data_IF_066322554209
#
_entry.id   IF_066322554209
#
_cell.length_a   1.000
_cell.length_b   1.000
_cell.length_c   1.000
_cell.angle_alpha   90.00
_cell.angle_beta   90.00
_cell.angle_gamma   90.00
#
_symmetry.space_group_name_H-M   'P 1'
#
loop_
_entity.id
_entity.type
_entity.pdbx_description
1 polymer ?
#
# COMPACT_ATOMS: atom_id res chain seq x y z
N UNK A 1 14.89 -0.07 -18.18
CA UNK A 1 13.98 -0.88 -16.97
C UNK A 1 12.99 -1.72 -17.55
N UNK A 2 12.99 -3.69 -17.56
CA UNK A 2 12.49 -4.32 -18.23
C UNK A 2 10.83 -3.81 -17.56
N UNK A 3 9.49 -3.67 -18.70
CA UNK A 3 8.76 -3.42 -18.41
C UNK A 3 7.85 -4.36 -17.69
N UNK A 4 8.54 -5.58 -16.76
CA UNK A 4 7.88 -6.90 -15.98
C UNK A 4 8.89 -6.92 -14.80
N UNK A 5 9.30 -5.88 -14.44
CA UNK A 5 9.68 -6.39 -12.96
C UNK A 5 8.27 -6.20 -12.22
N UNK A 6 8.10 -8.02 -11.12
CA UNK A 6 7.20 -7.60 -10.24
C UNK A 6 8.31 -8.78 -9.39
N UNK A 7 7.87 -7.42 -8.00
CA UNK A 7 8.04 -8.24 -6.58
C UNK A 7 7.78 -9.13 -6.25
N UNK A 8 7.29 -10.38 -5.46
CA UNK A 8 6.05 -10.98 -5.06
C UNK A 8 6.27 -11.48 -3.51
N UNK A 9 5.40 -10.78 -2.81
CA UNK A 9 5.37 -10.99 -1.34
C UNK A 9 4.47 -12.08 -0.97
N UNK A 10 5.25 -13.18 -0.91
CA UNK A 10 3.88 -14.25 -0.53
C UNK A 10 3.62 -14.13 0.65
N UNK A 11 3.31 -13.04 1.51
CA UNK A 11 3.40 -13.10 2.86
C UNK A 11 1.69 -12.45 3.53
N UNK A 12 1.06 -13.02 4.07
CA UNK A 12 0.02 -12.51 4.58
C UNK A 12 0.38 -11.45 6.03
N UNK A 13 -0.08 -10.66 5.84
CA UNK A 13 -0.13 -9.26 6.66
C UNK A 13 -1.35 -9.21 7.84
N UNK A 14 -1.28 -8.89 9.39
CA UNK A 14 -2.29 -9.40 9.91
C UNK A 14 -2.81 -7.97 10.56
N UNK A 15 -3.67 -7.14 10.51
CA UNK A 15 -4.03 -6.29 11.20
C UNK A 15 -3.84 -6.26 12.35
N UNK A 16 -3.09 -5.48 13.22
CA UNK A 16 -3.12 -5.36 14.78
C UNK A 16 -4.43 -4.64 15.79
N UNK A 17 -5.39 -4.01 15.02
CA UNK A 17 -6.19 -3.32 15.82
C UNK A 17 -7.75 -4.12 15.06
N UNK A 18 -8.08 -4.62 15.56
CA UNK A 18 -9.63 -5.27 15.55
C UNK A 18 -10.56 -4.14 14.52
N UNK A 19 -10.75 -4.24 13.79
CA UNK A 19 -12.20 -3.74 12.88
C UNK A 19 -12.92 -2.86 13.83
N UNK A 20 -13.51 -3.42 14.67
CA UNK A 20 -14.62 -2.42 15.61
C UNK A 20 -13.91 -1.70 16.00
N UNK A 21 -12.44 -1.19 16.53
CA UNK A 21 -11.80 -0.04 17.14
C UNK A 21 -11.28 0.77 15.88
N UNK A 22 -11.28 0.48 14.60
CA UNK A 22 -11.03 1.31 14.01
C UNK A 22 -12.52 2.57 13.33
N UNK A 23 -11.68 3.78 13.71
CA UNK A 23 -12.62 5.11 13.43
C UNK A 23 -12.47 5.24 12.02
N UNK A 24 -13.69 5.54 11.95
CA UNK A 24 -13.73 6.82 10.53
C UNK A 24 -13.05 7.26 9.90
N UNK A 25 -12.49 6.59 8.29
CA UNK A 25 -11.40 7.65 7.83
C UNK A 25 -9.86 7.03 7.86
N UNK A 26 -9.96 5.61 8.83
CA UNK A 26 -8.73 4.88 9.32
C UNK A 26 -8.77 4.40 7.57
N UNK A 27 -7.15 4.65 7.42
CA UNK A 27 -6.31 4.57 6.28
C UNK A 27 -5.48 3.27 6.64
N UNK A 28 -4.94 2.54 5.96
CA UNK A 28 -4.15 1.83 6.30
C UNK A 28 -3.07 1.81 4.57
N UNK A 29 -1.49 2.05 4.92
CA UNK A 29 -0.68 2.69 4.19
C UNK A 29 0.49 1.19 4.07
N UNK A 30 0.61 1.22 2.49
CA UNK A 30 1.76 0.49 2.55
C UNK A 30 3.20 1.35 1.79
N UNK A 31 4.26 1.05 1.96
CA UNK A 31 5.96 2.16 1.12
C UNK A 31 6.43 0.40 1.19
N UNK A 32 6.64 0.64 0.24
CA UNK A 32 8.01 0.20 -0.84
C UNK A 32 9.31 0.73 -0.35
N UNK A 33 9.88 0.57 0.87
CA UNK A 33 10.90 0.78 1.02
C UNK A 33 12.37 0.22 -0.10
N UNK A 34 13.38 1.17 -0.90
CA UNK A 34 14.56 1.12 -0.91
C UNK A 34 15.57 1.00 -0.47
N UNK A 35 16.30 0.60 -0.45
CA UNK A 35 17.90 0.89 0.65
C UNK A 35 18.86 0.49 -0.17
N UNK A 36 19.53 1.80 0.10
CA UNK A 36 20.44 2.67 -0.98
C UNK A 36 21.93 2.19 -0.12
N UNK A 37 22.84 1.73 -0.74
CA UNK A 37 24.40 1.29 0.23
C UNK A 37 24.67 2.67 0.68
N UNK A 38 24.45 4.00 -0.11
CA UNK A 38 25.08 5.22 -0.06
C UNK A 38 24.31 6.08 1.32
N UNK A 39 22.86 5.84 1.33
CA UNK A 39 22.64 6.99 2.36
C UNK A 39 22.04 5.75 3.39
N UNK A 40 21.73 7.38 4.58
CA UNK A 40 21.91 6.89 6.33
C UNK A 40 21.03 6.14 6.37
N UNK A 41 20.16 5.50 5.22
CA UNK A 41 18.62 4.71 5.98
C UNK A 41 18.01 4.42 4.96
N UNK A 42 16.91 3.33 4.57
CA UNK A 42 16.14 2.92 3.72
C UNK A 42 15.06 3.88 3.58
N UNK A 43 15.40 4.19 2.18
CA UNK A 43 13.94 5.29 1.81
C UNK A 43 12.72 4.79 1.44
N UNK A 44 11.45 5.78 1.35
CA UNK A 44 10.44 5.35 0.42
C UNK A 44 10.66 5.41 -1.21
N UNK A 45 10.28 4.19 -1.79
CA UNK A 45 10.36 4.04 -2.86
C UNK A 45 9.36 4.86 -3.79
N UNK A 46 7.95 4.25 -3.52
CA UNK A 46 6.73 4.09 -3.82
C UNK A 46 6.15 3.47 -2.82
N UNK A 47 4.62 4.22 -2.47
CA UNK A 47 3.94 3.78 -1.83
C UNK A 47 1.93 3.75 -2.36
N UNK A 48 1.22 2.79 -1.25
CA UNK A 48 -0.11 2.99 -1.62
C UNK A 48 -0.83 2.83 -0.42
N UNK A 49 -1.87 3.33 -0.40
CA UNK A 49 -2.72 3.10 1.01
C UNK A 49 -3.94 2.56 0.10
N UNK A 50 -5.09 2.07 1.37
CA UNK A 50 -6.77 1.75 0.93
C UNK A 50 -7.63 1.83 2.40
N UNK A 51 -8.65 3.12 1.82
CA UNK A 51 -9.45 3.31 2.77
C UNK A 51 -10.12 1.90 3.67
N UNK A 52 -9.94 1.81 4.72
CA UNK A 52 -10.36 0.84 5.69
C UNK A 52 -12.25 0.85 6.19
N UNK A 53 -13.02 1.13 4.73
CA UNK A 53 -14.41 0.76 4.72
C UNK A 53 -15.22 -0.33 4.65
N UNK A 54 -15.70 -0.58 5.29
CA UNK A 54 -16.32 -1.98 5.84
C UNK A 54 -16.84 -2.40 4.68
N UNK A 55 -17.82 -1.40 3.96
CA UNK A 55 -18.49 -1.66 3.69
C UNK A 55 -18.21 -2.09 1.92
N UNK A 56 -16.93 -2.01 1.99
CA UNK A 56 -16.46 -2.14 0.60
C UNK A 56 -15.16 -3.28 0.87
N UNK A 57 -15.38 -4.13 1.95
CA UNK A 57 -14.52 -4.77 1.90
C UNK A 57 -14.34 -6.40 1.60
N UNK A 58 -13.90 -6.89 0.85
CA UNK A 58 -13.78 -8.00 -0.16
C UNK A 58 -13.08 -9.38 -0.27
N UNK A 59 -13.25 -10.08 -0.33
CA UNK A 59 -11.85 -10.98 0.18
C UNK A 59 -11.21 -11.26 -1.38
N UNK A 60 -11.98 -10.55 -2.45
CA UNK A 60 -11.29 -10.76 -3.84
C UNK A 60 -10.13 -9.77 -3.75
N UNK A 61 -9.51 -10.34 -4.99
CA UNK A 61 -7.89 -9.56 -5.19
C UNK A 61 -8.09 -8.16 -5.60
N UNK A 62 -7.50 -7.35 -5.11
CA UNK A 62 -7.35 -5.76 -5.64
C UNK A 62 -6.02 -5.27 -5.88
N UNK A 63 -6.25 -4.48 -6.74
CA UNK A 63 -5.11 -3.95 -7.76
C UNK A 63 -5.16 -2.53 -6.92
N UNK A 64 -3.79 -2.28 -6.46
CA UNK A 64 -3.85 -0.18 -6.17
C UNK A 64 -2.56 0.30 -6.94
N UNK A 65 -2.68 1.09 -7.10
CA UNK A 65 -2.09 2.53 -8.00
C UNK A 65 -0.89 2.69 -7.09
N UNK A 66 0.35 2.95 -7.14
CA UNK A 66 1.43 3.29 -6.61
C UNK A 66 1.88 4.69 -6.93
N UNK A 67 2.04 5.57 -5.73
CA UNK A 67 2.46 6.53 -5.86
C UNK A 67 3.91 6.86 -5.48
N UNK A 68 4.75 7.97 -6.32
CA UNK A 68 5.25 8.72 -5.76
C UNK A 68 5.75 9.31 -4.07
N UNK A 69 6.65 9.22 -3.45
CA UNK A 69 7.19 9.92 -2.19
C UNK A 69 6.88 11.53 -2.25
N UNK A 70 6.08 11.87 -1.32
CA UNK A 70 6.04 11.59 0.22
C UNK A 70 5.07 11.12 0.74
N UNK A 71 5.06 10.17 1.46
CA UNK A 71 3.63 9.92 1.64
C UNK A 71 2.60 10.76 2.46
N UNK A 72 1.18 10.57 1.93
CA UNK A 72 0.62 11.73 2.19
C UNK A 72 -1.07 10.97 1.59
N UNK A 73 -1.49 9.96 2.70
CA UNK A 73 -2.66 9.54 2.21
C UNK A 73 -3.86 10.40 2.28
N UNK A 74 -4.06 11.47 2.62
CA UNK A 74 -5.11 12.35 2.92
C UNK A 74 -4.63 13.58 1.84
N UNK A 75 -4.06 13.65 1.10
CA UNK A 75 -3.79 14.66 -0.15
C UNK A 75 -4.64 14.42 -1.34
N UNK A 76 -4.98 15.80 -1.66
CA UNK A 76 -6.22 15.66 -2.76
C UNK A 76 -5.59 15.37 -4.37
N UNK A 77 -3.90 15.79 -4.02
CA UNK A 77 -3.47 15.51 -5.69
C UNK A 77 -2.14 14.25 -5.12
N UNK A 78 -2.34 13.61 -6.19
CA UNK A 78 -1.76 12.13 -5.53
C UNK A 78 -0.47 11.86 -6.61
N UNK A 79 0.75 11.78 -6.82
CA UNK A 79 1.87 11.80 -7.98
C UNK A 79 1.79 10.44 -8.17
N UNK A 80 1.49 10.10 -9.51
CA UNK A 80 1.54 8.31 -9.66
C UNK A 80 2.69 8.15 -10.09
N UNK A 81 3.77 6.91 -9.36
CA UNK A 81 4.47 6.32 -10.24
C UNK A 81 4.66 6.01 -11.19
N UNK A 82 5.68 6.18 -12.04
CA UNK A 82 5.66 6.24 -13.31
C UNK A 82 5.45 4.93 -13.88
N UNK A 83 5.02 4.72 -15.11
CA UNK A 83 5.33 3.04 -15.51
C UNK A 83 4.84 1.84 -15.20
N UNK A 84 2.95 2.77 -14.84
CA UNK A 84 1.87 1.32 -14.66
C UNK A 84 2.73 0.71 -13.19
N UNK A 85 3.09 1.70 -11.98
CA UNK A 85 3.61 0.62 -11.29
C UNK A 85 2.21 0.56 -10.30
N UNK A 86 1.67 -1.05 -9.81
CA UNK A 86 0.75 -1.58 -9.37
C UNK A 86 1.25 -2.18 -7.80
N UNK A 87 0.29 -2.15 -6.87
CA UNK A 87 0.18 -3.05 -5.75
C UNK A 87 -0.70 -4.31 -5.87
N UNK A 88 -0.61 -5.84 -5.57
CA UNK A 88 -1.72 -6.50 -5.42
C UNK A 88 -1.35 -7.23 -4.31
N UNK A 89 -2.62 -7.42 -3.69
CA UNK A 89 -3.42 -8.08 -2.54
C UNK A 89 -4.85 -8.76 -2.26
N UNK A 90 -4.58 -9.42 -1.51
CA UNK A 90 -5.75 -10.57 -1.15
C UNK A 90 -6.24 -10.08 0.29
N UNK A 91 -7.35 -9.04 0.10
CA UNK A 91 -7.79 -8.69 1.94
C UNK A 91 -8.52 -9.35 1.99
N UNK A 92 -8.18 -10.38 3.27
CA UNK A 92 -9.06 -11.12 4.06
C UNK A 92 -9.16 -10.40 5.44
N UNK A 93 -10.38 -10.27 5.69
CA UNK A 93 -10.79 -9.73 6.50
C UNK A 93 -12.00 -10.70 7.70
N UNK A 94 -11.71 -11.48 8.73
CA UNK A 94 -12.65 -12.26 9.58
C UNK A 94 -12.44 -11.22 10.81
N UNK A 95 -14.30 -11.11 11.30
CA UNK A 95 -14.41 -11.02 12.89
C UNK A 95 -14.20 -11.94 13.42
#
# INVERSE_FOLDING_TARGET
>A
MDPRARLWFGNTWHLQVPLEHMTEGCVAVFELLRYDYHTDGPEVFCWTFFRLDLSKITSAPLTFEMYSPPVDPYSQILARMPGDSFFQAELNISL
#
